data_IF_565770010905
#
_entry.id   IF_565770010905
#
_cell.length_a   1.000
_cell.length_b   1.000
_cell.length_c   1.000
_cell.angle_alpha   90.00
_cell.angle_beta   90.00
_cell.angle_gamma   90.00
#
_symmetry.space_group_name_H-M   'P 1'
#
loop_
_entity.id
_entity.type
_entity.pdbx_description
1 polymer ?
#
# COMPACT_ATOMS: atom_id res chain seq x y z
N UNK A 1 13.72 -20.20 -11.21
CA UNK A 1 14.14 -19.32 -10.81
C UNK A 1 14.27 -18.66 -9.78
N UNK A 2 14.67 -18.58 -8.06
CA UNK A 2 13.83 -17.85 -6.89
C UNK A 2 13.27 -16.77 -6.85
N UNK A 3 12.19 -16.59 -6.90
CA UNK A 3 11.99 -15.16 -6.53
C UNK A 3 12.71 -14.91 -5.01
N UNK A 4 13.97 -14.47 -5.37
CA UNK A 4 14.32 -13.48 -3.95
C UNK A 4 13.30 -12.44 -3.13
N UNK A 5 12.92 -13.35 -2.52
CA UNK A 5 12.25 -13.09 -0.87
C UNK A 5 13.04 -11.74 -0.52
N UNK A 6 12.72 -11.01 -0.67
CA UNK A 6 13.59 -9.67 -0.04
C UNK A 6 13.24 -9.86 1.70
N UNK A 7 13.70 -10.60 2.58
CA UNK A 7 13.63 -10.83 4.22
C UNK A 7 13.64 -9.27 4.26
N UNK A 8 12.85 -8.81 4.72
CA UNK A 8 13.06 -7.41 6.04
C UNK A 8 13.77 -7.55 7.16
N UNK A 9 14.74 -6.64 6.88
CA UNK A 9 16.04 -6.95 8.00
C UNK A 9 15.60 -7.03 9.31
N UNK A 10 14.43 -6.58 9.93
CA UNK A 10 13.95 -6.98 11.20
C UNK A 10 12.93 -6.93 11.88
N UNK A 11 11.59 -7.81 11.52
CA UNK A 11 10.75 -8.27 12.44
C UNK A 11 10.32 -7.90 13.58
N UNK A 12 9.61 -7.22 13.91
CA UNK A 12 8.65 -6.89 15.47
C UNK A 12 8.79 -8.34 15.99
N UNK A 13 8.87 -8.13 17.61
CA UNK A 13 9.00 -9.26 18.69
C UNK A 13 7.53 -9.90 18.26
N UNK A 14 7.27 -10.88 17.81
CA UNK A 14 6.00 -11.97 17.98
C UNK A 14 5.36 -11.71 16.26
N UNK A 15 6.24 -11.47 15.31
CA UNK A 15 5.61 -11.06 14.55
C UNK A 15 6.30 -12.55 13.54
N UNK A 16 5.27 -13.39 12.76
CA UNK A 16 5.01 -14.54 12.18
C UNK A 16 4.62 -14.05 10.69
N UNK A 17 5.72 -14.03 9.86
CA UNK A 17 5.26 -13.57 8.45
C UNK A 17 4.77 -14.62 7.68
N UNK A 18 4.59 -16.24 8.48
CA UNK A 18 4.22 -17.16 7.90
C UNK A 18 2.86 -17.94 8.29
N UNK A 19 2.22 -16.69 9.10
CA UNK A 19 1.11 -17.27 9.74
C UNK A 19 -0.31 -17.76 8.90
N UNK A 20 -0.54 -18.39 9.08
CA UNK A 20 -2.47 -18.75 8.69
C UNK A 20 -3.24 -17.87 9.17
N UNK A 21 -3.49 -17.20 10.18
CA UNK A 21 -4.48 -16.91 10.73
C UNK A 21 -4.61 -15.44 10.03
N UNK A 22 -6.00 -14.88 9.54
CA UNK A 22 -6.96 -13.73 9.01
C UNK A 22 -6.31 -12.89 10.44
N UNK A 23 -6.19 -13.48 11.45
CA UNK A 23 -6.49 -11.89 12.77
C UNK A 23 -5.27 -11.70 12.76
N UNK A 24 -4.49 -12.71 12.84
CA UNK A 24 -2.59 -12.27 13.22
C UNK A 24 -2.62 -11.02 11.90
N UNK A 25 -2.50 -11.19 10.50
CA UNK A 25 -2.64 -10.25 10.26
C UNK A 25 -3.48 -9.50 10.05
N UNK A 26 -4.64 -9.50 9.97
CA UNK A 26 -5.19 -7.71 10.26
C UNK A 26 -4.68 -7.24 12.07
N UNK A 27 -3.84 -7.99 13.16
CA UNK A 27 -3.23 -7.10 13.71
C UNK A 27 -1.99 -6.47 13.26
N UNK A 28 -1.13 -7.11 12.58
CA UNK A 28 0.13 -6.73 12.40
C UNK A 28 -0.15 -5.60 11.38
N UNK A 29 -1.54 -5.34 10.21
CA UNK A 29 -1.67 -4.31 9.92
C UNK A 29 -2.10 -2.96 10.50
N UNK A 30 -2.78 -3.16 11.78
CA UNK A 30 -3.22 -2.36 12.62
C UNK A 30 -1.91 -1.59 13.12
N UNK A 31 -0.96 -2.59 13.62
CA UNK A 31 0.27 -2.47 14.54
C UNK A 31 1.04 -1.61 13.43
N UNK A 32 1.34 -1.68 12.20
CA UNK A 32 1.90 -1.12 11.45
C UNK A 32 1.45 0.12 10.94
N UNK A 33 0.26 0.51 10.54
CA UNK A 33 -0.27 1.61 10.14
C UNK A 33 -0.38 2.18 11.67
N UNK A 34 -0.20 1.96 12.68
CA UNK A 34 0.00 3.14 13.97
C UNK A 34 1.19 3.12 13.97
N UNK A 35 2.39 2.73 13.46
CA UNK A 35 3.53 3.14 13.54
C UNK A 35 3.98 3.71 12.31
N UNK A 36 3.43 3.63 11.47
CA UNK A 36 3.29 4.16 9.95
C UNK A 36 2.80 5.99 10.85
N UNK A 37 1.32 5.74 11.16
CA UNK A 37 1.08 7.30 11.81
C UNK A 37 1.85 8.32 12.48
N UNK A 38 2.31 7.38 13.32
CA UNK A 38 2.83 8.58 15.20
C UNK A 38 4.70 8.74 14.06
N UNK A 39 4.87 8.00 13.34
CA UNK A 39 6.01 8.63 12.56
C UNK A 39 5.82 9.82 11.45
N UNK A 40 4.80 9.69 10.87
CA UNK A 40 4.37 10.80 10.45
C UNK A 40 4.33 11.94 11.07
N UNK A 41 3.50 11.58 12.00
CA UNK A 41 3.27 13.25 12.79
C UNK A 41 4.87 13.61 13.69
N UNK A 42 5.37 12.50 14.10
CA UNK A 42 6.65 12.88 14.56
C UNK A 42 7.51 13.92 13.48
N UNK A 43 7.45 13.16 12.41
CA UNK A 43 8.04 13.94 11.11
C UNK A 43 7.87 15.11 11.25
N UNK A 44 6.39 15.15 10.86
CA UNK A 44 5.72 17.10 10.86
C UNK A 44 6.15 17.85 11.83
N UNK A 45 6.25 17.24 13.28
CA UNK A 45 6.51 18.29 14.19
C UNK A 45 8.26 18.32 14.34
N UNK A 46 9.47 17.80 13.77
CA UNK A 46 10.28 17.82 13.46
C UNK A 46 10.55 19.07 12.35
N UNK A 47 9.67 18.49 11.73
CA UNK A 47 9.97 19.89 10.38
C UNK A 47 9.62 21.10 10.83
N UNK A 48 8.64 21.17 11.54
CA UNK A 48 8.10 22.53 12.20
C UNK A 48 8.89 23.26 13.19
N UNK A 49 9.74 22.39 13.90
CA UNK A 49 10.98 22.74 15.15
C UNK A 49 12.05 23.08 13.82
N UNK A 50 12.18 22.54 13.00
CA UNK A 50 13.71 22.81 12.70
C UNK A 50 13.61 24.55 11.29
N UNK A 51 12.02 24.93 10.50
CA UNK A 51 11.79 25.84 10.23
C UNK A 51 11.72 27.07 11.50
N UNK A 52 11.57 26.81 12.60
CA UNK A 52 12.26 27.98 13.82
C UNK A 52 13.29 28.07 14.04
N UNK A 53 14.21 27.41 13.88
CA UNK A 53 15.84 27.29 14.22
C UNK A 53 16.53 28.51 13.48
N UNK A 54 17.19 28.83 13.60
CA UNK A 54 18.87 29.82 13.06
C UNK A 54 19.22 28.57 11.78
N UNK A 55 19.55 29.75 10.92
CA UNK A 55 20.45 28.65 9.62
C UNK A 55 21.59 28.02 10.27
N UNK A 56 22.19 28.85 11.17
CA UNK A 56 23.04 27.86 11.45
C UNK A 56 23.11 26.59 12.47
N UNK A 57 22.11 26.73 12.79
CA UNK A 57 21.53 25.13 13.27
C UNK A 57 21.19 24.35 13.27
N UNK A 58 20.85 24.58 11.76
CA UNK A 58 19.97 23.28 10.67
C UNK A 58 20.80 22.40 10.60
N UNK A 59 22.05 22.77 10.38
CA UNK A 59 22.90 21.76 9.84
C UNK A 59 23.84 20.96 10.68
N UNK A 60 23.22 19.84 10.64
CA UNK A 60 23.93 18.39 11.12
C UNK A 60 23.17 17.42 12.26
N UNK A 61 22.20 18.14 13.36
CA UNK A 61 21.87 17.05 14.00
C UNK A 61 20.77 16.56 13.94
N UNK A 62 19.63 17.69 12.97
CA UNK A 62 18.54 17.00 12.74
C UNK A 62 18.18 16.26 11.24
N UNK A 63 19.14 16.76 10.68
CA UNK A 63 19.37 15.85 9.16
C UNK A 63 19.55 14.36 9.41
N UNK A 64 19.81 14.04 10.82
CA UNK A 64 20.39 12.43 11.03
C UNK A 64 19.05 11.93 11.60
N UNK A 65 18.46 12.83 12.48
CA UNK A 65 17.47 12.19 12.82
C UNK A 65 15.97 12.09 12.10
N UNK A 66 16.30 13.38 11.63
CA UNK A 66 15.28 13.36 9.99
C UNK A 66 15.04 11.91 9.01
N UNK A 67 16.42 11.59 8.59
CA UNK A 67 17.00 10.84 7.56
C UNK A 67 16.47 9.28 8.53
N UNK A 68 17.16 9.18 9.42
CA UNK A 68 16.46 7.85 10.43
C UNK A 68 15.20 7.33 10.51
N UNK A 69 14.28 8.12 10.94
CA UNK A 69 12.70 8.17 10.80
C UNK A 69 12.19 7.87 9.76
N UNK A 70 12.75 8.53 8.67
CA UNK A 70 12.28 8.42 6.81
C UNK A 70 12.93 7.06 6.64
N UNK A 71 13.56 6.88 6.91
CA UNK A 71 14.04 5.13 6.43
C UNK A 71 13.41 4.32 7.29
N UNK A 72 13.10 4.57 8.90
CA UNK A 72 12.51 3.83 9.47
C UNK A 72 10.78 3.52 8.66
N UNK A 73 10.69 4.97 8.68
CA UNK A 73 9.15 5.13 8.03
C UNK A 73 8.87 4.23 6.51
N UNK A 74 10.09 4.48 5.89
CA UNK A 74 9.88 3.47 4.67
C UNK A 74 10.23 2.05 4.88
N UNK A 75 10.44 1.69 5.62
CA UNK A 75 10.82 0.07 6.41
C UNK A 75 9.07 -0.32 6.46
N UNK A 76 8.75 0.04 7.70
CA UNK A 76 7.22 0.30 7.98
C UNK A 76 6.17 -0.22 6.75
N UNK A 77 6.39 1.12 5.97
CA UNK A 77 5.49 1.06 4.54
C UNK A 77 5.86 -0.74 3.46
N UNK A 78 7.08 -0.36 3.47
CA UNK A 78 7.39 -1.93 3.12
C UNK A 78 6.68 -3.08 3.61
N UNK A 79 6.68 -3.71 5.05
CA UNK A 79 6.01 -4.23 5.70
C UNK A 79 4.40 -4.31 6.16
N UNK A 80 4.26 -3.25 6.00
CA UNK A 80 2.83 -3.03 5.78
C UNK A 80 2.37 -3.36 4.47
N UNK A 81 2.64 -3.63 3.39
CA UNK A 81 2.30 -3.63 2.03
C UNK A 81 2.34 -4.73 2.15
N UNK A 82 3.85 -5.84 2.83
CA UNK A 82 3.47 -7.12 2.64
C UNK A 82 2.47 -7.96 3.93
N UNK A 83 2.01 -7.24 4.62
CA UNK A 83 0.80 -7.86 4.88
C UNK A 83 0.00 -7.88 4.91
N UNK A 84 -0.51 -6.64 3.97
CA UNK A 84 -1.89 -6.54 2.83
C UNK A 84 -2.12 -7.67 1.67
N UNK A 85 -0.82 -7.73 1.02
CA UNK A 85 -0.68 -9.01 0.00
C UNK A 85 -0.57 -10.32 0.44
N UNK A 86 -0.63 -10.94 1.98
CA UNK A 86 -0.87 -11.69 2.79
C UNK A 86 -1.75 -11.83 2.96
N UNK A 87 -2.58 -10.44 3.50
CA UNK A 87 -3.95 -10.76 3.40
C UNK A 87 -4.98 -11.41 2.16
N UNK A 88 -4.42 -10.78 0.94
CA UNK A 88 -4.89 -11.06 -0.12
C UNK A 88 -4.91 -12.43 -0.81
N UNK A 89 -3.60 -13.05 -0.14
CA UNK A 89 -3.38 -14.40 0.20
C UNK A 89 -4.00 -15.39 0.82
N UNK A 90 -4.37 -15.23 1.77
CA UNK A 90 -5.36 -15.54 2.73
C UNK A 90 -6.36 -15.64 2.46
N UNK A 91 -7.00 -14.57 1.74
CA UNK A 91 -8.92 -14.89 1.13
C UNK A 91 -8.52 -15.33 -0.16
N UNK A 92 -7.24 -16.30 -0.63
CA UNK A 92 -7.43 -17.01 -2.02
C UNK A 92 -6.89 -16.42 -3.45
N UNK A 93 -6.49 -14.92 -3.39
CA UNK A 93 -5.76 -14.06 -4.41
C UNK A 93 -4.52 -14.18 -4.31
N UNK A 94 -4.00 -14.29 -5.08
CA UNK A 94 -2.60 -14.67 -6.01
C UNK A 94 -2.00 -13.57 -6.93
N UNK A 95 -1.82 -12.90 -6.68
CA UNK A 95 -0.76 -11.46 -7.58
C UNK A 95 0.78 -12.01 -7.74
N UNK A 96 1.13 -12.16 -9.18
CA UNK A 96 2.24 -12.82 -9.61
C UNK A 96 2.72 -11.01 -10.46
N UNK A 97 3.85 -10.69 -9.52
CA UNK A 97 4.40 -9.09 -10.03
C UNK A 97 4.98 -9.40 -11.54
N UNK A 98 5.48 -10.55 -12.05
CA UNK A 98 6.64 -10.96 -13.19
C UNK A 98 5.55 -10.65 -14.09
N UNK A 99 4.42 -11.64 -14.02
CA UNK A 99 3.39 -12.06 -15.19
C UNK A 99 2.34 -10.43 -15.18
N UNK A 100 2.05 -10.04 -14.07
CA UNK A 100 0.94 -9.12 -13.82
C UNK A 100 -0.63 -9.57 -13.98
N UNK A 101 -0.43 -10.76 -13.41
CA UNK A 101 -1.73 -11.72 -13.35
C UNK A 101 -2.48 -11.63 -11.82
N UNK A 102 -3.31 -11.71 -11.60
CA UNK A 102 -4.02 -11.92 -10.46
C UNK A 102 -5.26 -13.34 -10.51
N UNK A 103 -4.31 -14.56 -9.97
CA UNK A 103 -5.51 -15.59 -9.85
C UNK A 103 -6.10 -15.68 -8.42
N UNK A 104 -7.40 -16.15 -8.90
CA UNK A 104 -8.61 -16.34 -7.30
C UNK A 104 -9.04 -17.78 -8.08
N UNK A 105 -8.69 -18.55 -6.90
CA UNK A 105 -9.22 -20.07 -7.39
C UNK A 105 -8.97 -20.72 -8.65
N UNK A 106 -9.53 -21.61 -9.87
CA UNK A 106 -9.37 -21.40 -11.06
C UNK A 106 -9.22 -20.66 -11.99
N UNK A 107 -9.60 -19.10 -11.65
CA UNK A 107 -9.25 -18.27 -12.40
C UNK A 107 -8.02 -17.36 -12.31
N UNK A 108 -7.29 -16.95 -13.44
CA UNK A 108 -6.32 -16.35 -13.92
C UNK A 108 -6.66 -15.03 -14.59
N UNK A 109 -6.37 -13.26 -14.00
CA UNK A 109 -6.49 -12.68 -15.15
C UNK A 109 -5.47 -11.46 -15.20
N UNK A 110 -4.67 -10.76 -15.99
CA UNK A 110 -3.96 -10.52 -17.06
C UNK A 110 -4.19 -8.92 -16.83
N UNK A 111 -3.35 -8.30 -16.06
CA UNK A 111 -3.29 -6.80 -16.33
C UNK A 111 -2.30 -6.21 -17.54
N UNK A 112 -2.62 -5.19 -17.83
CA UNK A 112 -1.73 -4.22 -18.56
C UNK A 112 -0.81 -3.38 -17.79
N UNK A 113 -0.38 -2.93 -17.93
CA UNK A 113 1.24 -2.34 -17.09
C UNK A 113 0.49 -1.10 -16.08
N UNK A 114 -0.06 -0.72 -16.67
CA UNK A 114 -0.71 0.63 -15.87
C UNK A 114 -1.86 0.04 -15.46
N UNK A 115 -2.56 -0.58 -15.38
CA UNK A 115 -3.80 -1.12 -14.55
C UNK A 115 -3.33 -2.14 -13.68
N UNK A 116 -2.37 -2.90 -13.33
CA UNK A 116 -1.05 -3.48 -12.47
C UNK A 116 -0.95 -2.82 -11.67
N UNK A 117 -0.04 -1.38 -11.82
CA UNK A 117 0.49 -0.71 -11.43
C UNK A 117 -0.38 -0.10 -10.43
N UNK A 118 -1.82 0.44 -11.02
CA UNK A 118 -2.74 0.92 -10.28
C UNK A 118 -3.39 0.04 -9.46
N UNK A 119 -3.24 -1.16 -8.99
CA UNK A 119 -4.27 -2.81 -8.63
C UNK A 119 -3.05 -2.32 -7.26
N UNK A 120 -1.66 -2.89 -7.39
CA UNK A 120 -0.67 -2.97 -6.40
C UNK A 120 -0.78 -1.92 -5.73
N UNK A 121 -0.58 -0.16 -5.98
CA UNK A 121 -0.68 0.89 -5.27
C UNK A 121 -2.08 0.85 -4.53
N UNK A 122 -3.30 0.12 -4.82
CA UNK A 122 -4.17 0.33 -4.22
C UNK A 122 -4.52 -0.57 -3.01
N UNK A 123 -3.77 -2.38 -3.23
CA UNK A 123 -3.42 -3.25 -2.61
C UNK A 123 -2.80 -3.06 -1.17
N UNK A 124 -1.70 -2.04 -1.58
CA UNK A 124 -0.79 -1.54 -0.73
C UNK A 124 -1.15 -0.55 0.21
N UNK A 125 -2.37 0.40 0.27
CA UNK A 125 -3.29 1.17 0.41
C UNK A 125 -4.17 1.00 0.99
N UNK A 126 -4.59 -0.92 0.80
CA UNK A 126 -5.78 -0.90 1.59
C UNK A 126 -5.91 -1.38 2.78
N UNK A 127 -6.94 -0.75 3.75
CA UNK A 127 -8.28 -0.77 3.11
C UNK A 127 -8.47 1.12 2.89
N UNK A 128 -6.91 1.99 2.95
CA UNK A 128 -7.33 3.08 3.00
C UNK A 128 -8.13 3.67 1.31
N UNK A 129 -8.77 4.84 1.45
CA UNK A 129 -8.66 5.94 0.49
C UNK A 129 -7.25 6.81 0.18
N UNK A 130 -7.36 6.65 -1.02
CA UNK A 130 -5.97 7.37 -1.91
C UNK A 130 -6.64 8.40 -2.63
N UNK A 131 -6.58 9.53 -2.77
CA UNK A 131 -6.81 10.62 -3.62
C UNK A 131 -6.53 10.47 -4.84
N UNK A 132 -7.20 10.85 -6.05
CA UNK A 132 -6.92 10.93 -7.43
C UNK A 132 -5.27 11.50 -8.21
N UNK A 133 -5.14 12.67 -7.51
CA UNK A 133 -4.15 13.15 -7.61
C UNK A 133 -2.58 11.99 -6.91
N UNK A 134 -3.15 11.74 -6.29
CA UNK A 134 -2.13 10.64 -5.40
C UNK A 134 -1.60 9.48 -6.26
N UNK A 135 -2.85 8.96 -6.83
CA UNK A 135 -2.84 8.00 -7.11
C UNK A 135 -2.30 7.96 -8.99
N UNK A 136 -2.10 8.98 -9.54
CA UNK A 136 -2.03 9.03 -10.79
C UNK A 136 -0.42 9.73 -10.48
N UNK A 137 0.57 10.17 -9.26
CA UNK A 137 1.89 10.29 -9.29
C UNK A 137 2.45 8.99 -8.61
N UNK A 138 1.66 8.27 -7.72
CA UNK A 138 2.41 7.42 -7.21
C UNK A 138 2.42 5.83 -8.18
N UNK A 139 0.86 6.02 -8.99
CA UNK A 139 1.21 4.92 -9.86
C UNK A 139 1.92 5.01 -11.02
N UNK A 140 2.06 5.83 -11.58
CA UNK A 140 2.43 6.35 -13.22
C UNK A 140 3.42 7.35 -12.68
N UNK A 141 3.77 7.94 -12.17
CA UNK A 141 4.43 8.98 -11.89
C UNK A 141 4.71 10.43 -12.60
N UNK A 142 2.78 10.91 -12.45
CA UNK A 142 2.39 11.69 -14.16
C UNK A 142 1.60 12.05 -13.47
N UNK A 143 1.54 13.28 -12.55
CA UNK A 143 0.70 14.18 -11.97
C UNK A 143 -0.12 15.17 -13.13
N UNK A 144 -0.22 15.28 -14.27
CA UNK A 144 -0.74 15.95 -15.38
C UNK A 144 -2.04 14.91 -16.22
N UNK A 145 -1.45 13.89 -15.91
CA UNK A 145 -2.85 12.97 -16.15
C UNK A 145 -4.13 13.50 -15.77
N UNK A 146 -5.29 13.92 -17.08
CA UNK A 146 -6.47 13.89 -16.63
C UNK A 146 -6.80 12.90 -15.16
N UNK A 147 -7.89 12.84 -14.48
CA UNK A 147 -8.82 12.41 -13.44
C UNK A 147 -9.91 11.68 -14.40
N UNK A 148 -10.23 11.74 -15.66
CA UNK A 148 -10.65 10.99 -16.44
C UNK A 148 -10.10 9.68 -16.88
N UNK A 149 -8.64 10.12 -17.24
CA UNK A 149 -7.95 8.71 -17.33
C UNK A 149 -7.84 7.56 -16.24
N UNK A 150 -7.79 8.93 -14.74
CA UNK A 150 -7.81 7.84 -13.89
C UNK A 150 -8.99 6.59 -13.80
N UNK A 151 -10.02 7.59 -14.06
CA UNK A 151 -11.58 7.12 -13.91
C UNK A 151 -11.54 5.45 -15.05
N UNK A 152 -11.37 5.83 -16.07
CA UNK A 152 -11.34 4.81 -17.29
C UNK A 152 -10.13 3.10 -17.01
N UNK A 153 -9.04 3.95 -16.46
CA UNK A 153 -8.63 2.70 -15.54
C UNK A 153 -9.03 1.99 -14.39
N UNK A 154 -9.66 2.57 -13.42
CA UNK A 154 -10.33 2.69 -12.42
C UNK A 154 -11.70 0.96 -12.59
N UNK A 155 -11.89 1.54 -13.62
CA UNK A 155 -13.21 1.33 -14.12
C UNK A 155 -12.62 -0.56 -14.94
N UNK A 156 -11.50 -0.36 -15.48
CA UNK A 156 -11.01 -1.80 -16.66
C UNK A 156 -10.46 -2.88 -15.27
N UNK A 157 -10.15 -2.42 -14.22
CA UNK A 157 -9.43 -2.47 -12.82
C UNK A 157 -10.84 -3.20 -12.15
N UNK A 158 -11.44 -2.52 -12.28
CA UNK A 158 -13.46 -3.26 -11.42
C UNK A 158 -13.45 -4.18 -12.14
N UNK A 159 -13.65 -4.05 -13.83
CA UNK A 159 -14.26 -5.08 -14.59
C UNK A 159 -13.71 -6.84 -14.34
N UNK A 160 -12.07 -6.74 -14.10
CA UNK A 160 -11.14 -7.47 -13.99
C UNK A 160 -11.48 -7.81 -12.92
N UNK A 161 -11.73 -7.46 -11.86
CA UNK A 161 -11.66 -8.36 -10.53
C UNK A 161 -12.88 -8.68 -10.00
N UNK A 162 -14.12 -7.89 -10.85
CA UNK A 162 -15.47 -8.86 -10.66
C UNK A 162 -15.56 -9.83 -11.43
N UNK A 163 -14.79 -9.79 -12.48
CA UNK A 163 -15.24 -11.05 -13.34
C UNK A 163 -14.07 -12.24 -12.91
N UNK A 164 -12.77 -12.31 -12.05
CA UNK A 164 -12.62 -13.48 -11.00
C UNK A 164 -13.91 -13.90 -10.41
N UNK A 165 -14.65 -13.20 -9.72
CA UNK A 165 -15.54 -13.43 -8.66
C UNK A 165 -14.94 -13.55 -7.44
N UNK A 166 -14.27 -12.61 -7.44
CA UNK A 166 -13.48 -12.88 -5.97
C UNK A 166 -14.31 -11.74 -4.90
N UNK A 167 -14.48 -11.20 -3.59
CA UNK A 167 -15.23 -10.67 -2.70
C UNK A 167 -14.30 -9.62 -2.79
N UNK A 168 -14.03 -8.60 -3.45
CA UNK A 168 -12.52 -7.73 -3.53
C UNK A 168 -13.56 -6.56 -4.51
N UNK A 169 -13.78 -5.11 -3.59
CA UNK A 169 -14.36 -4.01 -4.26
C UNK A 169 -13.30 -3.14 -4.57
N UNK A 170 -13.32 -1.88 -5.88
CA UNK A 170 -13.00 -0.33 -5.30
C UNK A 170 -13.84 0.31 -5.20
N UNK A 171 -13.98 0.82 -3.88
CA UNK A 171 -14.99 1.70 -3.43
C UNK A 171 -14.69 3.04 -3.82
N UNK A 172 -15.18 4.30 -4.62
CA UNK A 172 -15.14 5.63 -4.40
C UNK A 172 -15.99 6.47 -3.10
N UNK A 173 -14.99 7.16 -2.78
CA UNK A 173 -15.83 7.69 -1.69
C UNK A 173 -15.59 9.84 -1.90
N UNK A 174 -16.39 10.34 -2.18
CA UNK A 174 -16.61 11.89 -2.81
C UNK A 174 -15.16 12.55 -1.78
N UNK A 175 -14.47 13.29 -2.35
CA UNK A 175 -12.99 14.10 -1.29
C UNK A 175 -12.07 13.08 -1.10
N UNK A 176 -12.55 11.74 -0.74
CA UNK A 176 -11.16 10.58 -0.23
C UNK A 176 -10.37 10.07 -1.14
N UNK A 177 -11.39 10.00 -2.32
CA UNK A 177 -10.64 9.44 -3.66
C UNK A 177 -11.07 7.83 -3.65
N UNK A 178 -10.02 6.97 -3.74
CA UNK A 178 -10.10 5.43 -4.24
C UNK A 178 -9.59 4.65 -2.93
N UNK A 179 -10.25 3.73 -2.61
CA UNK A 179 -9.71 2.47 -1.90
C UNK A 179 -10.03 1.06 -2.79
N UNK A 180 -9.21 -0.23 -2.76
CA UNK A 180 -9.49 -1.62 -2.45
C UNK A 180 -9.61 -2.18 -1.40
N UNK A 181 -11.04 -3.20 -1.04
CA UNK A 181 -11.33 -3.39 0.26
C UNK A 181 -11.87 -5.30 -0.14
N UNK A 182 -11.79 -5.87 0.78
CA UNK A 182 -12.59 -6.97 0.87
C UNK A 182 -14.04 -6.79 1.05
N UNK A 183 -15.30 -7.42 0.17
CA UNK A 183 -16.27 -7.13 0.54
C UNK A 183 -16.31 -8.47 1.32
N UNK A 184 -17.18 -8.08 2.73
CA UNK A 184 -17.84 -9.30 3.83
C UNK A 184 -18.36 -9.97 2.53
N UNK A 185 -17.81 -11.36 2.53
CA UNK A 185 -18.99 -12.61 1.95
C UNK A 185 -20.66 -12.32 2.75
N UNK A 186 -21.55 -12.22 1.71
CA UNK A 186 -22.48 -12.01 2.21
C UNK A 186 -22.98 -13.59 2.46
N UNK A 187 -23.24 -14.16 3.54
CA UNK A 187 -23.23 -15.33 4.19
C UNK A 187 -24.93 -15.99 3.60
#
# INVERSE_FOLDING_TARGET
MNAQSVKPDRLLEGEDPDTVFASDVRHWIAVYREMIGFNEELLGRLGDQVKRLPRSARDGAVDNDVSLIAGQLDRYRLRLGFWYERQWQLEGLEIDHDARTVAYRDRAIAFTRREFQLLVLLVSRSPNFVSPNRLLVEAWHDGQLPEETLRTYIARVRGKLASLGAAVVIKNQPRRGYAIIFSEARG
#
